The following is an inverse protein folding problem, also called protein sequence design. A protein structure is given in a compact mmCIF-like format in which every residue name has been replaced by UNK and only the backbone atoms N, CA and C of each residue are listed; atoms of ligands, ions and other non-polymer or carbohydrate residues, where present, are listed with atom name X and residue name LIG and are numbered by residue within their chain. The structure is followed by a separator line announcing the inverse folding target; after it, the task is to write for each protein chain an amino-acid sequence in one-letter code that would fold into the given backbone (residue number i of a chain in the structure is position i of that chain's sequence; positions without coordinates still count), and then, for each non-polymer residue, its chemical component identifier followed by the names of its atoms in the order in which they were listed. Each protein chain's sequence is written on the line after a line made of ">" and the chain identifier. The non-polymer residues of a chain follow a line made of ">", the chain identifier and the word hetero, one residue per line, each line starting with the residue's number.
data_IF_732861576931
#
_entry.id   IF_732861576931
#
_cell.length_a   1.000
_cell.length_b   1.000
_cell.length_c   1.000
_cell.angle_alpha   90.00
_cell.angle_beta   90.00
_cell.angle_gamma   90.00
#
_symmetry.space_group_name_H-M   'P 1'
#
loop_
_entity.id
_entity.type
_entity.pdbx_description
1 polymer ?
#
# COMPACT_ATOMS: atom_id res chain seq x y z
N UNK A 1 59.42 -26.00 20.42
CA UNK A 1 58.16 -26.25 20.60
C UNK A 1 57.22 -24.76 20.76
N UNK A 2 57.56 -23.72 19.52
CA UNK A 2 57.06 -22.63 19.47
C UNK A 2 56.56 -21.74 17.55
N UNK A 3 55.76 -22.04 17.21
CA UNK A 3 55.41 -21.34 16.20
C UNK A 3 54.82 -22.68 14.76
N UNK A 4 53.78 -22.43 14.90
CA UNK A 4 52.78 -22.34 13.61
C UNK A 4 51.53 -22.26 13.97
N UNK A 5 51.03 -21.21 14.07
CA UNK A 5 49.53 -20.91 14.61
C UNK A 5 48.87 -19.34 12.96
N UNK A 6 49.55 -19.18 12.34
CA UNK A 6 49.51 -18.00 11.63
C UNK A 6 49.69 -18.03 10.20
N UNK A 7 48.81 -19.35 9.17
CA UNK A 7 48.08 -19.29 8.36
C UNK A 7 47.34 -19.40 7.55
N UNK A 8 46.04 -19.88 8.46
CA UNK A 8 44.58 -20.38 8.01
C UNK A 8 43.66 -19.09 7.55
N UNK A 9 44.13 -17.75 7.52
CA UNK A 9 43.15 -16.68 7.68
C UNK A 9 43.86 -16.03 5.93
N UNK A 10 44.30 -16.31 5.22
CA UNK A 10 44.71 -15.98 3.69
C UNK A 10 44.05 -16.82 2.51
N UNK A 11 43.94 -18.27 2.94
CA UNK A 11 43.59 -19.16 1.55
C UNK A 11 42.06 -19.22 1.90
N UNK A 12 41.16 -18.01 1.97
CA UNK A 12 39.71 -18.38 1.91
C UNK A 12 39.10 -17.00 1.36
N UNK A 13 39.64 -16.09 1.35
CA UNK A 13 38.84 -14.63 0.72
C UNK A 13 39.20 -14.51 -1.10
N UNK A 14 39.92 -15.28 -2.01
CA UNK A 14 39.86 -15.47 -2.96
C UNK A 14 38.89 -16.16 -3.66
N UNK A 15 38.34 -17.31 -2.98
CA UNK A 15 37.33 -18.55 -3.36
C UNK A 15 36.07 -18.02 -2.88
N UNK A 16 35.73 -16.78 -2.17
CA UNK A 16 34.72 -16.37 -1.97
C UNK A 16 33.87 -15.14 -3.51
N UNK A 17 35.03 -14.92 -3.01
CA UNK A 17 34.68 -13.46 -4.58
C UNK A 17 34.15 -14.49 -5.87
N UNK A 18 34.68 -15.72 -6.39
CA UNK A 18 34.35 -16.23 -7.39
C UNK A 18 33.18 -16.94 -7.12
N UNK A 19 32.36 -17.39 -6.17
CA UNK A 19 31.59 -18.14 -5.76
C UNK A 19 30.56 -16.84 -5.91
N UNK A 20 30.21 -15.73 -4.86
CA UNK A 20 29.71 -14.79 -5.12
C UNK A 20 29.29 -13.83 -6.50
N UNK A 21 30.22 -13.67 -7.04
CA UNK A 21 30.18 -13.14 -8.55
C UNK A 21 29.21 -14.24 -9.38
N UNK A 22 29.51 -14.86 -9.45
CA UNK A 22 28.18 -16.09 -10.19
C UNK A 22 27.34 -16.14 -9.71
N UNK A 23 27.10 -16.21 -8.52
CA UNK A 23 26.03 -15.52 -8.00
C UNK A 23 25.20 -14.76 -8.04
N UNK A 24 26.19 -13.07 -7.75
CA UNK A 24 25.20 -11.95 -8.59
C UNK A 24 25.00 -11.96 -9.54
N UNK A 25 25.92 -13.04 -10.89
CA UNK A 25 25.43 -13.23 -12.17
C UNK A 25 24.36 -13.71 -12.26
N UNK A 26 23.73 -14.85 -11.51
CA UNK A 26 22.75 -15.72 -11.86
C UNK A 26 21.85 -14.86 -11.21
N UNK A 27 21.43 -14.37 -9.62
CA UNK A 27 20.34 -13.25 -9.84
C UNK A 27 20.35 -11.84 -10.66
N UNK A 28 21.27 -11.57 -11.58
CA UNK A 28 21.10 -10.56 -12.43
C UNK A 28 20.67 -10.81 -13.47
N UNK A 29 20.79 -11.80 -14.15
CA UNK A 29 20.32 -12.74 -15.06
C UNK A 29 18.35 -12.88 -15.13
N UNK A 30 18.08 -13.34 -14.06
CA UNK A 30 17.07 -13.45 -13.31
C UNK A 30 16.13 -11.93 -13.29
N UNK A 31 17.15 -11.36 -12.96
CA UNK A 31 16.33 -9.78 -12.94
C UNK A 31 16.29 -8.91 -14.50
N UNK A 32 17.12 -9.31 -15.26
CA UNK A 32 17.25 -8.88 -16.20
C UNK A 32 16.65 -9.68 -17.46
N UNK A 33 16.00 -10.30 -17.49
CA UNK A 33 15.59 -11.71 -18.04
C UNK A 33 13.66 -10.71 -18.09
N UNK A 34 13.56 -9.57 -17.30
CA UNK A 34 12.56 -9.15 -17.20
C UNK A 34 12.26 -8.17 -18.54
N UNK A 35 11.45 -8.23 -19.38
CA UNK A 35 11.31 -7.34 -20.69
C UNK A 35 10.82 -5.90 -19.99
N UNK A 36 11.57 -5.19 -20.98
CA UNK A 36 11.10 -3.35 -20.45
C UNK A 36 9.82 -2.86 -20.84
N UNK A 37 9.24 -3.99 -21.55
CA UNK A 37 8.18 -3.88 -22.25
C UNK A 37 6.91 -4.78 -21.37
N UNK A 38 7.09 -5.56 -20.42
CA UNK A 38 6.71 -6.63 -19.77
C UNK A 38 5.59 -5.17 -18.51
N UNK A 39 4.35 -4.83 -18.56
CA UNK A 39 4.04 -4.26 -16.95
C UNK A 39 4.26 -4.71 -16.01
N UNK A 40 4.24 -3.93 -14.85
CA UNK A 40 4.90 -3.93 -13.94
C UNK A 40 3.66 -4.68 -12.81
N UNK A 41 3.87 -6.07 -12.75
CA UNK A 41 2.86 -6.68 -12.41
C UNK A 41 2.49 -5.80 -11.04
N UNK A 42 3.33 -5.54 -10.15
CA UNK A 42 3.04 -5.13 -8.90
C UNK A 42 2.08 -4.31 -8.71
N UNK A 43 0.98 -4.31 -9.53
CA UNK A 43 0.04 -3.72 -8.68
C UNK A 43 -0.25 -2.02 -8.91
N UNK A 44 -1.23 -1.78 -8.30
CA UNK A 44 -0.91 -0.05 -8.11
C UNK A 44 0.17 0.53 -7.15
N UNK A 45 0.90 1.34 -7.93
CA UNK A 45 1.78 2.35 -7.56
C UNK A 45 1.73 2.42 -5.38
N UNK A 46 2.70 1.69 -5.10
CA UNK A 46 2.77 2.12 -3.70
C UNK A 46 3.06 3.47 -3.15
N UNK A 47 3.29 4.39 -3.80
CA UNK A 47 3.53 5.81 -3.86
C UNK A 47 2.01 5.95 -3.28
N UNK A 48 0.99 5.72 -4.21
CA UNK A 48 -0.46 6.95 -4.18
C UNK A 48 -0.72 6.47 -2.75
N UNK A 49 -0.77 5.16 -2.49
CA UNK A 49 -1.33 4.33 -0.90
C UNK A 49 -0.20 5.07 0.13
N UNK A 50 0.44 5.56 -0.26
CA UNK A 50 1.54 5.85 1.02
C UNK A 50 0.77 7.27 1.10
N UNK A 51 1.18 8.41 0.02
CA UNK A 51 0.53 9.42 -0.03
C UNK A 51 -1.03 9.68 0.51
N UNK A 52 -1.76 8.68 0.04
CA UNK A 52 -3.12 8.75 0.68
C UNK A 52 -3.47 8.19 2.35
N UNK A 53 -2.67 7.17 2.73
CA UNK A 53 -2.98 7.31 4.00
C UNK A 53 -1.93 7.94 4.86
N UNK A 54 -0.87 8.81 4.29
CA UNK A 54 -0.65 10.00 5.24
C UNK A 54 -1.49 11.03 5.61
N UNK A 55 -2.02 11.39 4.03
CA UNK A 55 -3.36 12.65 4.24
C UNK A 55 -4.27 12.13 5.04
N UNK A 56 -4.63 10.37 5.07
CA UNK A 56 -6.19 9.87 5.52
C UNK A 56 -5.90 9.79 7.25
N UNK A 57 -4.12 9.96 7.39
CA UNK A 57 -4.04 9.93 9.14
C UNK A 57 -3.75 11.41 9.60
N UNK A 58 -4.10 12.57 8.42
CA UNK A 58 -3.80 13.99 9.10
C UNK A 58 -5.16 13.97 9.35
N UNK A 59 -6.47 13.40 9.05
CA UNK A 59 -7.78 13.10 9.08
C UNK A 59 -7.92 12.36 10.12
N UNK A 60 -7.34 11.27 11.22
CA UNK A 60 -7.72 10.58 12.17
C UNK A 60 -8.01 9.44 11.62
N UNK A 61 -8.20 9.38 10.59
CA UNK A 61 -8.37 7.91 9.33
C UNK A 61 -7.16 7.13 9.07
N UNK A 62 -7.53 5.53 9.05
CA UNK A 62 -6.59 4.73 8.16
C UNK A 62 -7.23 4.30 6.91
N UNK A 63 -5.98 4.35 6.24
CA UNK A 63 -6.46 3.90 4.63
C UNK A 63 -7.41 2.79 4.16
N UNK A 64 -7.61 1.75 5.05
CA UNK A 64 -8.49 0.58 4.86
C UNK A 64 -9.94 1.00 4.59
N UNK A 65 -10.13 1.50 6.24
CA UNK A 65 -10.91 2.02 6.66
C UNK A 65 -12.25 3.28 5.57
N UNK A 66 -10.78 4.36 5.31
CA UNK A 66 -10.99 5.70 4.33
C UNK A 66 -11.71 4.64 3.06
N UNK A 67 -10.69 3.94 2.32
CA UNK A 67 -11.34 2.95 0.71
C UNK A 67 -12.49 2.54 1.30
N UNK A 68 -12.86 1.54 2.32
CA UNK A 68 -14.26 1.04 2.47
C UNK A 68 -15.39 1.64 2.52
N UNK A 69 -14.98 2.69 3.69
CA UNK A 69 -16.26 3.44 3.36
C UNK A 69 -16.45 4.31 2.19
N UNK A 70 -15.61 4.74 0.97
CA UNK A 70 -16.43 5.49 0.29
C UNK A 70 -16.91 4.11 -0.24
N UNK A 71 -16.18 2.92 -0.87
CA UNK A 71 -16.97 2.04 -1.97
C UNK A 71 -18.24 2.03 -1.05
N UNK A 72 -18.45 1.74 -0.10
CA UNK A 72 -19.76 1.60 0.48
C UNK A 72 -21.03 2.85 0.44
N UNK A 73 -20.20 4.14 0.21
CA UNK A 73 -21.05 5.11 -0.23
C UNK A 73 -20.83 5.30 -2.08
N UNK A 74 -20.92 4.10 -2.73
CA UNK A 74 -20.54 3.82 -4.05
C UNK A 74 -20.20 5.53 -4.51
N UNK A 75 -19.16 5.78 -3.76
CA UNK A 75 -18.18 7.12 -4.19
C UNK A 75 -16.51 6.02 -5.23
N UNK A 76 -16.75 5.51 -6.29
CA UNK A 76 -16.07 5.30 -7.40
C UNK A 76 -15.11 6.44 -7.73
N UNK A 77 -13.86 6.32 -6.73
CA UNK A 77 -12.85 7.27 -7.15
C UNK A 77 -11.53 6.13 -7.06
N UNK A 78 -10.72 6.70 -8.62
CA UNK A 78 -9.42 6.43 -8.69
C UNK A 78 -8.34 6.40 -7.87
N UNK A 79 -7.44 5.12 -7.80
CA UNK A 79 -6.47 6.16 -6.02
C UNK A 79 -5.23 6.97 -6.71
N UNK A 80 -5.10 7.10 -8.13
CA UNK A 80 -4.50 8.27 -8.98
C UNK A 80 -5.05 9.39 -8.63
N UNK A 81 -6.60 9.55 -8.79
CA UNK A 81 -7.16 11.04 -8.14
C UNK A 81 -7.10 11.26 -7.01
N UNK A 82 -7.49 10.32 -5.92
CA UNK A 82 -7.42 10.61 -4.51
C UNK A 82 -6.04 11.15 -4.37
N UNK A 83 -4.78 10.47 -4.84
CA UNK A 83 -3.40 11.06 -4.48
C UNK A 83 -3.00 12.13 -4.99
N UNK A 84 -3.76 12.55 -5.95
CA UNK A 84 -3.73 14.00 -6.20
C UNK A 84 -4.32 14.84 -5.77
N UNK A 85 -5.84 14.88 -5.47
CA UNK A 85 -6.36 15.43 -4.83
C UNK A 85 -6.23 15.99 -3.12
N UNK A 86 -5.39 14.83 -2.59
CA UNK A 86 -4.47 14.51 -1.45
C UNK A 86 -3.43 15.90 -1.27
N UNK A 87 -2.98 16.24 -2.28
CA UNK A 87 -1.87 16.89 -2.90
C UNK A 87 -2.79 18.82 -3.32
N UNK A 88 -3.40 18.71 -4.54
CA UNK A 88 -3.82 19.95 -5.03
C UNK A 88 -5.00 20.61 -4.26
N UNK A 89 -5.56 19.45 -3.72
CA UNK A 89 -7.38 19.84 -3.46
C UNK A 89 -7.50 19.60 -1.83
N UNK A 90 -6.62 20.45 -0.72
CA UNK A 90 -6.73 19.31 0.75
C UNK A 90 -8.08 20.25 1.48
N UNK A 91 -9.03 20.74 0.69
CA UNK A 91 -10.46 20.63 1.31
C UNK A 91 -11.30 19.75 0.51
N UNK A 92 -11.06 19.21 -0.39
CA UNK A 92 -11.84 18.54 -1.09
C UNK A 92 -11.19 16.71 -0.43
N UNK A 93 -10.42 16.86 -0.07
CA UNK A 93 -9.84 15.45 0.50
C UNK A 93 -10.02 15.47 2.18
N UNK A 94 -10.52 16.59 2.79
CA UNK A 94 -10.66 16.76 4.01
C UNK A 94 -12.41 16.09 4.27
N UNK A 95 -13.28 16.52 3.19
CA UNK A 95 -14.62 16.52 3.14
C UNK A 95 -15.39 14.86 2.64
N UNK A 96 -14.11 14.75 1.30
CA UNK A 96 -14.25 13.25 1.59
C UNK A 96 -13.68 12.32 2.74
N UNK A 97 -12.51 13.05 3.50
CA UNK A 97 -12.26 12.16 5.11
C UNK A 97 -13.57 12.46 5.94
N UNK A 98 -14.30 13.35 5.80
CA UNK A 98 -15.04 13.69 7.15
C UNK A 98 -16.81 12.73 6.66
N UNK A 99 -17.18 12.61 5.15
CA UNK A 99 -18.19 11.75 4.50
C UNK A 99 -17.59 10.20 4.99
N UNK A 100 -16.30 9.41 4.55
CA UNK A 100 -15.90 8.53 4.90
C UNK A 100 -15.83 7.78 6.47
N UNK A 101 -15.94 8.84 7.73
CA UNK A 101 -15.36 8.92 8.76
C UNK A 101 -17.44 8.96 9.03
N UNK A 102 -18.01 9.73 8.63
CA UNK A 102 -19.44 9.68 8.69
C UNK A 102 -20.10 8.39 8.76
N UNK A 103 -20.35 7.87 7.58
CA UNK A 103 -20.31 6.39 7.38
C UNK A 103 -19.57 5.09 8.05
N UNK A 104 -18.51 5.58 8.62
CA UNK A 104 -18.24 4.46 9.93
C UNK A 104 -18.57 4.80 10.56
N UNK A 105 -19.54 5.42 11.48
CA UNK A 105 -20.17 5.90 12.43
C UNK A 105 -21.43 5.13 12.65
N UNK A 106 -21.86 5.74 11.63
CA UNK A 106 -23.06 4.86 11.06
C UNK A 106 -22.97 3.10 10.67
N UNK A 107 -21.82 2.52 10.62
CA UNK A 107 -21.25 1.12 10.49
C UNK A 107 -21.57 0.99 11.69
N UNK A 108 -20.95 1.48 12.61
CA UNK A 108 -20.36 0.74 13.80
C UNK A 108 -22.28 1.04 14.83
N UNK A 109 -23.15 2.27 14.23
CA UNK A 109 -23.88 1.80 14.93
C UNK A 109 -25.05 0.83 14.81
N UNK A 110 -25.14 0.75 13.38
CA UNK A 110 -25.61 -0.78 13.27
C UNK A 110 -25.25 -1.92 13.96
N UNK A 111 -23.89 -1.38 14.20
CA UNK A 111 -23.11 -3.31 14.50
C UNK A 111 -23.59 -3.65 15.95
N UNK A 112 -23.72 -2.59 16.37
CA UNK A 112 -24.49 -2.69 17.89
C UNK A 112 -26.00 -2.79 17.87
N UNK A 113 -26.68 -2.51 16.75
CA UNK A 113 -28.15 -2.90 16.82
C UNK A 113 -28.31 -3.95 16.33
N UNK A 114 -29.40 -4.52 15.46
CA UNK A 114 -30.05 -5.75 15.12
C UNK A 114 -29.43 -6.05 13.93
N UNK A 115 -28.12 -5.75 13.78
CA UNK A 115 -26.86 -6.06 12.35
C UNK A 115 -27.37 -5.68 11.18
N UNK A 116 -28.71 -5.30 11.05
CA UNK A 116 -28.94 -4.83 9.58
C UNK A 116 -27.96 -3.22 9.50
N UNK A 117 -27.96 -3.43 8.38
CA UNK A 117 -27.37 -1.89 8.00
C UNK A 117 -28.09 -0.70 7.93
N UNK A 118 -27.88 0.57 8.36
CA UNK A 118 -28.80 1.44 9.01
C UNK A 118 -29.59 2.06 8.04
N UNK A 119 -31.08 2.61 7.92
CA UNK A 119 -31.12 3.51 6.59
C UNK A 119 -30.75 5.10 7.00
N UNK A 120 -29.54 4.84 7.63
CA UNK A 120 -28.83 6.40 7.18
C UNK A 120 -28.80 6.82 5.75
N UNK A 121 -28.55 8.54 6.26
CA UNK A 121 -28.15 9.22 4.51
C UNK A 121 -27.95 9.07 3.92
N UNK A 122 -26.39 8.50 4.38
CA UNK A 122 -24.71 8.28 3.72
C UNK A 122 -25.13 6.57 3.48
N UNK A 123 -26.03 5.53 3.92
CA UNK A 123 -26.02 4.04 3.50
C UNK A 123 -27.29 3.99 2.85
N UNK A 124 -28.08 4.28 2.17
CA UNK A 124 -29.13 4.59 1.17
C UNK A 124 -28.10 4.35 -0.83
N UNK A 125 -28.03 3.10 -0.78
CA UNK A 125 -27.52 2.77 -2.30
C UNK A 125 -28.21 3.00 -3.37
N UNK A 126 -28.14 3.71 -4.36
CA UNK A 126 -28.97 3.67 -5.25
C UNK A 126 -29.25 3.03 -6.30
N UNK A 127 -30.09 2.29 -6.52
CA UNK A 127 -30.45 0.93 -7.18
C UNK A 127 -30.42 1.47 -8.77
N UNK A 128 -29.68 1.04 -9.89
CA UNK A 128 -29.65 0.82 -11.08
C UNK A 128 -30.49 -0.43 -11.85
N UNK A 129 -31.52 -0.30 -12.42
CA UNK A 129 -32.60 -1.12 -13.18
C UNK A 129 -32.50 -1.25 -14.40
#
# INVERSE_FOLDING_TARGET
>A
MVFLTAQLWLRNRVTDRYFRIQEMLKHARVSAARPAWAPDARGIPRLWINRITAASQEHGLKYPAFIGNLVKCQVELNRKVLADLAIYEPKTFKSLAALANRRRHEGFAAALGDGKEPEGIFSRVVQYH
#
